data_IF_821386518933
#
_entry.id   IF_821386518933
#
_cell.length_a   1.000
_cell.length_b   1.000
_cell.length_c   1.000
_cell.angle_alpha   90.00
_cell.angle_beta   90.00
_cell.angle_gamma   90.00
#
_symmetry.space_group_name_H-M   'P 1'
#
loop_
_entity.id
_entity.type
_entity.pdbx_description
1 polymer ?
#
# COMPACT_ATOMS: atom_id res chain seq x y z
N UNK A 1 -7.58 -28.61 -13.54
CA UNK A 1 -7.07 -27.69 -14.97
C UNK A 1 -5.75 -27.70 -14.99
N UNK A 2 -5.30 -27.51 -16.70
CA UNK A 2 -3.38 -27.84 -15.77
C UNK A 2 -3.30 -26.10 -16.43
N UNK A 3 -2.19 -25.53 -16.45
CA UNK A 3 -1.59 -24.47 -16.26
C UNK A 3 -1.02 -24.01 -17.70
N UNK A 4 -1.53 -24.87 -18.62
CA UNK A 4 -0.93 -24.81 -20.16
C UNK A 4 -1.92 -23.78 -20.75
N UNK A 5 -2.93 -24.22 -20.22
CA UNK A 5 -4.25 -23.03 -21.05
C UNK A 5 -3.90 -21.54 -20.01
N UNK A 6 -3.38 -21.41 -19.05
CA UNK A 6 -3.21 -20.10 -18.53
C UNK A 6 -2.16 -19.27 -19.34
N UNK A 7 -0.75 -20.07 -19.22
CA UNK A 7 0.25 -20.04 -19.72
C UNK A 7 -0.45 -19.36 -21.22
N UNK A 8 -0.94 -19.79 -22.52
CA UNK A 8 -1.30 -19.48 -23.36
C UNK A 8 -1.93 -18.17 -23.34
N UNK A 9 -3.03 -17.85 -22.74
CA UNK A 9 -3.33 -16.74 -22.09
C UNK A 9 -2.69 -15.13 -21.61
N UNK A 10 -1.43 -15.79 -21.05
CA UNK A 10 -0.78 -14.68 -20.49
C UNK A 10 0.15 -14.30 -21.87
N UNK A 11 0.90 -15.60 -22.75
CA UNK A 11 1.63 -15.45 -23.48
C UNK A 11 0.33 -14.25 -24.71
N UNK A 12 -0.59 -14.49 -24.77
CA UNK A 12 -1.05 -13.83 -25.55
C UNK A 12 -2.05 -12.69 -25.08
N UNK A 13 -1.13 -11.94 -24.09
CA UNK A 13 -2.19 -10.68 -23.30
C UNK A 13 -3.32 -10.63 -23.10
N UNK A 14 -4.03 -12.40 -23.18
CA UNK A 14 -5.57 -12.30 -22.89
C UNK A 14 -5.65 -12.32 -20.93
N UNK A 15 -6.92 -11.47 -20.67
CA UNK A 15 -7.18 -11.91 -19.48
C UNK A 15 -7.75 -12.62 -18.96
N UNK A 16 -7.48 -12.95 -17.80
CA UNK A 16 -7.11 -14.20 -16.82
C UNK A 16 -8.56 -14.04 -16.59
N UNK A 17 -9.42 -14.99 -16.20
CA UNK A 17 -10.87 -15.40 -15.52
C UNK A 17 -10.49 -15.76 -13.94
N UNK A 18 -11.47 -15.57 -13.65
CA UNK A 18 -11.35 -16.12 -11.66
C UNK A 18 -10.94 -17.35 -11.54
N UNK A 19 -11.86 -18.38 -12.37
CA UNK A 19 -11.25 -19.87 -12.22
C UNK A 19 -9.89 -19.27 -12.79
N UNK A 20 -9.11 -18.65 -13.23
CA UNK A 20 -7.83 -19.16 -14.13
C UNK A 20 -6.92 -18.71 -12.49
N UNK A 21 -7.45 -17.94 -11.79
CA UNK A 21 -6.67 -17.02 -10.74
C UNK A 21 -6.52 -17.62 -9.38
N UNK A 22 -8.12 -18.59 -9.30
CA UNK A 22 -8.21 -19.99 -8.36
C UNK A 22 -6.78 -20.96 -8.69
N UNK A 23 -6.84 -21.49 -9.85
CA UNK A 23 -6.49 -22.08 -10.60
C UNK A 23 -4.50 -21.67 -9.67
N UNK A 24 -4.25 -20.54 -10.34
CA UNK A 24 -2.55 -20.53 -10.19
C UNK A 24 -2.44 -19.97 -8.68
N UNK A 25 -2.90 -19.57 -7.47
CA UNK A 25 -3.47 -19.90 -6.24
C UNK A 25 -3.27 -21.00 -5.51
N UNK A 26 -3.65 -21.87 -6.37
CA UNK A 26 -3.45 -23.75 -5.66
C UNK A 26 -2.27 -23.89 -5.67
N UNK A 27 -1.83 -23.65 -7.12
CA UNK A 27 -0.53 -23.85 -7.63
C UNK A 27 0.87 -23.69 -6.49
N UNK A 28 1.51 -25.09 -6.53
CA UNK A 28 3.18 -25.38 -5.68
C UNK A 28 3.53 -24.92 -7.19
N UNK A 29 3.77 -25.22 -8.45
CA UNK A 29 4.80 -24.79 -9.38
C UNK A 29 5.08 -23.43 -9.63
N UNK A 30 5.86 -23.50 -8.65
CA UNK A 30 6.69 -21.58 -8.38
C UNK A 30 7.37 -21.24 -9.18
N UNK A 31 8.33 -22.45 -10.36
CA UNK A 31 8.91 -21.77 -11.30
C UNK A 31 8.03 -21.42 -12.85
N UNK A 32 6.98 -22.26 -12.75
CA UNK A 32 5.87 -21.99 -14.05
C UNK A 32 4.98 -20.29 -13.94
N UNK A 33 5.01 -19.96 -12.30
CA UNK A 33 4.52 -18.89 -11.78
C UNK A 33 5.22 -17.50 -11.87
N UNK A 34 6.44 -17.92 -11.69
CA UNK A 34 7.80 -17.42 -11.50
C UNK A 34 7.62 -16.38 -13.32
N UNK A 35 8.11 -17.33 -14.09
CA UNK A 35 8.37 -16.76 -15.26
C UNK A 35 7.05 -16.33 -15.90
N UNK A 36 5.94 -16.70 -15.77
CA UNK A 36 4.03 -16.29 -16.44
C UNK A 36 4.43 -14.75 -15.81
N UNK A 37 4.82 -14.74 -14.24
CA UNK A 37 4.57 -13.00 -13.57
C UNK A 37 5.73 -12.25 -14.52
N UNK A 38 7.18 -12.65 -14.18
CA UNK A 38 7.85 -11.79 -14.95
C UNK A 38 7.91 -11.67 -16.25
N UNK A 39 7.33 -12.37 -17.47
CA UNK A 39 7.11 -12.03 -18.51
C UNK A 39 5.41 -10.56 -18.76
N UNK A 40 4.75 -11.16 -17.71
CA UNK A 40 3.67 -10.11 -17.56
C UNK A 40 4.21 -9.14 -17.25
N UNK A 41 5.18 -8.98 -16.18
CA UNK A 41 6.07 -7.87 -15.65
C UNK A 41 6.78 -7.16 -16.98
N UNK A 42 7.66 -7.72 -17.03
CA UNK A 42 8.59 -7.30 -19.06
C UNK A 42 8.07 -6.71 -19.60
N UNK A 43 6.78 -7.47 -20.15
CA UNK A 43 5.65 -7.16 -21.34
C UNK A 43 4.72 -5.37 -21.33
N UNK A 44 5.24 -4.87 -19.86
CA UNK A 44 4.55 -4.28 -19.30
C UNK A 44 5.85 -2.96 -18.45
N UNK A 45 6.22 -3.09 -18.35
CA UNK A 45 7.43 -1.95 -17.40
C UNK A 45 8.76 -2.28 -18.06
N UNK A 46 9.14 -3.60 -19.01
CA UNK A 46 10.39 -3.66 -19.49
C UNK A 46 11.35 -4.51 -18.28
N UNK A 47 12.54 -3.52 -18.64
CA UNK A 47 13.48 -4.02 -17.22
C UNK A 47 13.86 -3.07 -16.43
N UNK A 48 12.67 -2.35 -16.34
CA UNK A 48 12.47 -0.89 -15.39
C UNK A 48 11.97 -1.29 -14.11
N UNK A 49 12.51 -1.08 -12.80
CA UNK A 49 12.28 -0.85 -11.37
C UNK A 49 11.76 0.43 -11.11
N UNK A 50 10.73 0.78 -10.19
CA UNK A 50 10.33 2.32 -10.82
C UNK A 50 10.34 2.85 -8.85
N UNK A 51 10.60 3.66 -8.36
CA UNK A 51 10.93 4.03 -7.26
C UNK A 51 10.06 5.61 -6.94
N UNK A 52 9.91 5.96 -6.04
CA UNK A 52 10.05 7.39 -5.26
C UNK A 52 10.28 7.96 -4.02
N UNK A 53 10.93 8.68 -3.98
CA UNK A 53 11.32 8.94 -2.71
C UNK A 53 10.02 10.09 -1.82
N UNK A 54 9.27 9.39 -1.44
CA UNK A 54 8.09 9.84 -0.52
C UNK A 54 8.75 9.79 1.23
N UNK A 55 7.40 10.83 2.07
CA UNK A 55 7.43 11.12 3.00
C UNK A 55 6.30 10.37 3.85
N UNK A 56 5.82 9.24 5.05
CA UNK A 56 5.22 8.74 5.32
C UNK A 56 4.75 9.80 6.87
N UNK A 57 3.71 10.54 6.70
CA UNK A 57 2.44 10.74 7.97
C UNK A 57 2.05 10.13 8.59
N UNK A 58 1.87 9.59 9.79
CA UNK A 58 0.68 8.94 10.62
C UNK A 58 0.43 9.75 11.62
N UNK A 59 -0.95 11.38 11.11
CA UNK A 59 -0.93 11.97 12.04
C UNK A 59 -1.67 11.44 13.21
N UNK A 60 -1.90 10.00 13.35
CA UNK A 60 -3.08 9.69 14.85
C UNK A 60 -2.70 7.95 14.27
N UNK A 61 -2.68 7.21 15.85
CA UNK A 61 -3.30 6.21 15.52
C UNK A 61 -4.20 5.76 16.47
N UNK A 62 -5.13 6.57 16.64
CA UNK A 62 -6.92 6.30 17.05
C UNK A 62 -7.72 5.98 16.06
N UNK A 63 -8.49 5.47 16.30
CA UNK A 63 -9.60 4.63 15.16
C UNK A 63 -10.34 3.88 15.88
N UNK A 64 -11.77 4.23 15.18
CA UNK A 64 -12.92 3.95 15.18
C UNK A 64 -12.82 2.97 15.06
N UNK A 65 -12.24 1.86 13.81
CA UNK A 65 -12.20 1.20 13.52
C UNK A 65 -11.25 -0.08 14.39
N UNK A 66 -12.02 -1.12 14.20
CA UNK A 66 -11.12 -2.25 14.86
C UNK A 66 -11.13 -3.33 14.21
N UNK A 67 -9.80 -3.45 13.77
CA UNK A 67 -9.60 -4.00 12.49
C UNK A 67 -8.24 -4.98 13.22
N UNK A 68 -8.66 -6.60 13.29
CA UNK A 68 -8.19 -7.32 13.98
C UNK A 68 -6.52 -7.67 13.79
N UNK A 69 -6.18 -7.15 12.55
CA UNK A 69 -4.48 -7.32 12.07
C UNK A 69 -3.88 -5.92 12.55
N UNK A 70 -4.96 -4.85 12.47
CA UNK A 70 -4.16 -3.53 12.54
C UNK A 70 -3.63 -2.63 14.02
N UNK A 71 -2.55 -2.29 13.77
CA UNK A 71 -1.66 -2.04 15.11
C UNK A 71 -2.26 -0.27 15.59
N UNK A 72 -2.92 0.50 14.44
CA UNK A 72 -3.72 1.92 14.20
C UNK A 72 -5.01 1.71 15.67
N UNK A 73 -5.55 0.32 15.45
CA UNK A 73 -6.83 0.14 16.30
C UNK A 73 -6.99 0.77 17.98
N UNK A 74 -6.08 1.86 18.56
CA UNK A 74 -6.05 2.18 19.87
C UNK A 74 -7.16 2.95 20.20
N UNK A 75 -7.89 3.40 21.07
CA UNK A 75 -9.01 4.73 21.50
C UNK A 75 -8.14 5.76 22.39
N UNK A 76 -8.90 6.71 22.37
CA UNK A 76 -8.54 7.85 22.74
C UNK A 76 -7.97 7.41 24.17
N UNK A 77 -6.97 8.21 24.97
CA UNK A 77 -6.76 7.73 26.27
C UNK A 77 -6.15 6.24 26.35
N UNK A 78 -5.76 5.51 25.20
CA UNK A 78 -5.13 4.03 25.14
C UNK A 78 -3.56 4.45 25.33
N UNK A 79 -2.89 3.33 26.57
CA UNK A 79 -1.03 3.77 26.32
C UNK A 79 -0.91 3.78 25.34
N UNK A 80 -0.30 4.93 24.61
CA UNK A 80 0.47 4.72 23.39
C UNK A 80 -0.55 5.18 22.20
N UNK A 81 -1.45 5.96 22.81
CA UNK A 81 -2.38 6.37 21.78
C UNK A 81 -1.94 8.07 21.85
N UNK A 82 -1.62 8.61 20.25
CA UNK A 82 -1.33 9.54 19.68
C UNK A 82 -2.56 10.32 18.56
N UNK A 83 -2.40 11.23 18.97
CA UNK A 83 -2.84 12.85 17.54
C UNK A 83 -1.83 13.70 17.60
N UNK A 84 -1.50 14.04 16.09
CA UNK A 84 -0.58 14.89 15.96
C UNK A 84 -1.37 16.53 15.52
N UNK A 85 -0.96 17.56 16.01
CA UNK A 85 -1.62 18.32 15.48
C UNK A 85 -0.52 19.17 13.88
N UNK A 86 -1.33 20.06 13.47
CA UNK A 86 -0.80 20.53 12.02
C UNK A 86 0.86 20.91 11.91
N UNK A 87 0.91 21.50 13.24
CA UNK A 87 2.50 22.24 13.48
C UNK A 87 3.73 21.34 13.68
N UNK A 88 3.15 20.09 14.24
CA UNK A 88 3.87 19.18 14.73
C UNK A 88 4.10 18.24 12.92
N UNK A 89 3.14 18.20 12.22
CA UNK A 89 3.58 17.20 10.89
C UNK A 89 4.19 17.89 10.09
N UNK A 90 3.80 19.48 10.02
CA UNK A 90 5.01 20.33 9.27
C UNK A 90 6.36 20.34 9.79
N UNK A 91 6.42 20.19 11.00
CA UNK A 91 8.04 20.14 11.41
C UNK A 91 8.45 18.99 11.45
N UNK A 92 7.86 18.21 11.38
CA UNK A 92 8.00 16.31 10.92
C UNK A 92 8.75 16.61 9.87
N UNK A 93 8.34 16.96 8.79
CA UNK A 93 8.60 17.36 7.54
C UNK A 93 9.84 18.20 6.75
N UNK A 94 9.41 19.37 7.40
CA UNK A 94 10.61 20.39 7.62
C UNK A 94 11.72 19.74 8.08
N UNK A 95 12.16 18.58 8.86
CA UNK A 95 13.78 18.09 9.39
C UNK A 95 13.61 16.51 8.45
N UNK A 96 13.00 16.34 7.86
CA UNK A 96 13.02 15.58 6.48
C UNK A 96 13.83 16.07 5.11
N UNK A 97 13.26 17.03 4.83
CA UNK A 97 14.06 17.68 3.61
C UNK A 97 14.99 18.61 3.74
N UNK A 98 16.20 18.35 4.86
CA UNK A 98 17.38 18.35 5.37
C UNK A 98 18.24 17.03 4.85
N UNK A 99 17.42 16.24 4.33
CA UNK A 99 18.14 14.82 4.35
C UNK A 99 18.14 14.51 2.87
N UNK A 100 17.86 15.28 1.94
CA UNK A 100 17.63 15.19 0.95
C UNK A 100 16.52 15.36 -0.05
N UNK A 101 15.48 15.43 0.91
CA UNK A 101 14.03 15.92 0.16
C UNK A 101 13.08 14.78 -0.47
N UNK A 102 11.68 15.15 -0.81
CA UNK A 102 11.00 13.89 -1.03
C UNK A 102 10.25 14.53 -2.06
N UNK A 103 9.48 13.46 -2.72
CA UNK A 103 8.80 14.13 -4.37
C UNK A 103 7.10 14.14 -3.45
N UNK A 104 6.74 13.83 -2.16
CA UNK A 104 5.66 13.53 -2.02
C UNK A 104 5.59 13.30 -0.51
N UNK A 105 4.11 13.48 -0.05
CA UNK A 105 4.01 13.18 1.10
C UNK A 105 2.57 11.88 1.74
N UNK A 106 2.82 11.30 2.00
CA UNK A 106 1.66 10.04 2.19
C UNK A 106 1.38 10.09 3.79
N UNK A 107 0.03 10.76 3.76
CA UNK A 107 -0.42 10.71 4.62
C UNK A 107 -1.66 9.69 5.65
N UNK A 108 -1.47 9.04 5.93
CA UNK A 108 -2.46 7.74 6.27
C UNK A 108 -2.40 7.44 7.96
N UNK A 109 -3.58 7.21 8.42
CA UNK A 109 -3.59 7.15 10.14
C UNK A 109 -5.10 6.16 10.63
N UNK A 110 -5.49 6.50 11.70
CA UNK A 110 -6.37 5.87 12.18
C UNK A 110 -7.70 6.49 12.08
N UNK A 111 -8.73 6.26 11.72
CA UNK A 111 -10.17 6.66 11.46
C UNK A 111 -10.52 7.53 12.28
N UNK A 112 -9.98 8.74 12.81
CA UNK A 112 -10.54 9.61 14.17
C UNK A 112 -11.69 9.56 14.55
N UNK A 113 -12.67 9.68 15.61
CA UNK A 113 -13.70 9.42 15.64
C UNK A 113 -14.00 11.11 16.10
N UNK A 114 -12.77 12.15 16.39
CA UNK A 114 -13.55 13.43 16.63
C UNK A 114 -13.04 14.33 15.47
N UNK A 115 -12.27 14.09 14.71
CA UNK A 115 -11.73 15.00 12.97
C UNK A 115 -13.03 15.07 12.69
N UNK A 116 -13.39 16.01 12.09
CA UNK A 116 -14.27 16.35 10.97
C UNK A 116 -13.64 16.54 9.99
N UNK A 117 -14.25 16.69 8.92
CA UNK A 117 -13.83 16.84 7.19
C UNK A 117 -12.82 18.21 6.97
N UNK A 118 -13.28 19.24 7.78
CA UNK A 118 -12.67 20.05 7.51
C UNK A 118 -10.96 20.14 8.52
N UNK A 119 -10.80 19.22 9.11
CA UNK A 119 -9.41 19.37 9.62
C UNK A 119 -8.37 18.33 8.76
N UNK A 120 -9.36 18.07 8.21
CA UNK A 120 -8.23 17.35 6.93
C UNK A 120 -7.86 18.28 6.06
N UNK A 121 -8.83 19.37 5.45
CA UNK A 121 -8.73 20.61 4.64
C UNK A 121 -7.83 21.46 5.44
N UNK A 122 -7.34 21.53 6.41
CA UNK A 122 -6.58 22.70 7.38
C UNK A 122 -5.46 21.97 7.08
N UNK A 123 -5.41 21.07 7.08
CA UNK A 123 -3.54 20.20 6.84
C UNK A 123 -2.79 19.96 5.64
#
# INVERSE_FOLDING_TARGET
MSLNKIEKQVLSGKRLSPEDALLLFESDDIYTLGRLANHAAVTRNGNNAYFIQNHHINPTNICVNRCKFCAFSRSKGDKGAYEMSIRQIINKLKKQTVRGGFSEVHIVGGLHPDWPFDHYLKM
#
